data_IF_140288014254
#
_entry.id   IF_140288014254
#
_cell.length_a   1.000
_cell.length_b   1.000
_cell.length_c   1.000
_cell.angle_alpha   90.00
_cell.angle_beta   90.00
_cell.angle_gamma   90.00
#
_symmetry.space_group_name_H-M   'P 1'
#
loop_
_entity.id
_entity.type
_entity.pdbx_description
1 polymer ?
#
# COMPACT_ATOMS: atom_id res chain seq x y z
N UNK A 1 -10.64 -42.32 2.46
CA UNK A 1 -11.07 -41.44 0.98
C UNK A 1 -11.23 -39.72 1.44
N UNK A 2 -9.93 -38.96 1.43
CA UNK A 2 -9.73 -38.02 1.74
C UNK A 2 -10.72 -37.05 0.66
N UNK A 3 -11.48 -36.28 1.28
CA UNK A 3 -12.27 -35.00 0.32
C UNK A 3 -11.53 -33.89 0.45
N UNK A 4 -10.67 -33.96 -0.72
CA UNK A 4 -10.23 -32.66 -1.08
C UNK A 4 -10.88 -31.16 -1.44
N UNK A 5 -11.27 -30.39 -0.73
CA UNK A 5 -12.32 -29.24 -0.89
C UNK A 5 -11.42 -28.13 -1.42
N UNK A 6 -11.45 -28.34 -2.48
CA UNK A 6 -10.72 -26.93 -3.84
C UNK A 6 -11.05 -25.65 -2.73
N UNK A 7 -10.42 -24.99 -2.77
CA UNK A 7 -10.89 -23.33 -3.02
C UNK A 7 -11.31 -23.14 -4.30
N UNK A 8 -12.64 -22.65 -4.69
CA UNK A 8 -12.72 -22.18 -5.70
C UNK A 8 -12.61 -20.44 -5.33
N UNK A 9 -12.00 -20.36 -6.07
CA UNK A 9 -11.50 -18.51 -6.65
C UNK A 9 -12.91 -18.04 -6.92
N UNK A 10 -14.05 -17.48 -6.31
CA UNK A 10 -14.98 -16.98 -7.25
C UNK A 10 -14.40 -15.84 -7.79
N UNK A 11 -13.96 -15.89 -8.86
CA UNK A 11 -13.89 -15.10 -10.06
C UNK A 11 -15.38 -14.50 -10.63
N UNK A 12 -15.48 -13.28 -9.87
CA UNK A 12 -17.07 -12.60 -9.78
C UNK A 12 -16.60 -11.27 -11.35
N UNK A 13 -17.25 -12.78 -12.24
CA UNK A 13 -17.16 -11.57 -13.75
C UNK A 13 -18.01 -10.49 -13.71
N UNK A 14 -18.05 -9.35 -12.98
CA UNK A 14 -18.79 -8.31 -12.99
C UNK A 14 -18.65 -7.72 -15.11
N UNK A 15 -19.39 -8.32 -14.93
CA UNK A 15 -20.08 -7.79 -16.71
C UNK A 15 -20.90 -6.77 -15.96
N UNK A 16 -20.59 -5.30 -16.97
CA UNK A 16 -21.60 -4.57 -17.20
C UNK A 16 -22.64 -3.90 -15.97
N UNK A 17 -21.95 -3.55 -15.35
CA UNK A 17 -22.55 -2.11 -14.36
C UNK A 17 -21.63 -0.63 -14.70
N UNK A 18 -22.34 0.19 -14.95
CA UNK A 18 -22.13 1.40 -15.21
C UNK A 18 -22.39 2.01 -13.91
N UNK A 19 -21.20 2.34 -13.17
CA UNK A 19 -21.07 2.79 -11.66
C UNK A 19 -21.14 4.00 -12.03
N UNK A 20 -22.24 5.03 -11.99
CA UNK A 20 -22.69 5.84 -10.88
C UNK A 20 -21.74 6.23 -10.49
N UNK A 21 -20.54 7.03 -10.79
CA UNK A 21 -19.89 6.89 -9.55
C UNK A 21 -19.69 8.69 -9.23
N UNK A 22 -19.84 8.85 -8.34
CA UNK A 22 -19.77 10.64 -7.53
C UNK A 22 -18.14 11.02 -7.75
N UNK A 23 -18.03 12.06 -8.83
CA UNK A 23 -17.21 12.31 -8.85
C UNK A 23 -17.31 13.97 -8.07
N UNK A 24 -16.08 13.96 -7.21
CA UNK A 24 -15.98 15.48 -6.28
C UNK A 24 -15.15 15.95 -7.07
N UNK A 25 -15.27 17.09 -7.42
CA UNK A 25 -14.02 18.07 -8.28
C UNK A 25 -12.79 18.26 -6.73
N UNK A 26 -12.09 18.70 -6.94
CA UNK A 26 -11.25 19.01 -5.73
C UNK A 26 -12.21 20.36 -4.64
N UNK A 27 -12.14 19.81 -3.75
CA UNK A 27 -12.58 20.87 -2.97
C UNK A 27 -11.65 22.13 -2.62
N UNK A 28 -12.42 23.27 -3.14
CA UNK A 28 -11.69 24.66 -2.83
C UNK A 28 -12.03 24.90 -1.62
N UNK A 29 -10.61 25.26 -0.82
CA UNK A 29 -11.02 25.34 0.79
C UNK A 29 -11.72 26.77 0.62
N UNK A 30 -12.89 26.36 1.41
CA UNK A 30 -13.79 28.15 1.50
C UNK A 30 -13.15 28.94 2.33
N UNK A 31 -12.57 29.90 2.25
CA UNK A 31 -12.39 30.91 3.33
C UNK A 31 -13.10 31.77 3.00
N UNK A 32 -13.93 31.61 4.53
CA UNK A 32 -14.96 32.89 4.76
C UNK A 32 -14.19 34.20 5.01
N UNK A 33 -14.27 35.40 4.28
CA UNK A 33 -14.19 36.50 4.52
C UNK A 33 -14.89 36.99 5.72
N UNK A 34 -14.51 37.09 6.83
CA UNK A 34 -15.23 38.50 7.97
C UNK A 34 -14.57 40.05 7.25
N UNK A 35 -15.80 40.78 6.38
CA UNK A 35 -14.96 41.92 5.89
C UNK A 35 -16.06 43.18 6.93
N UNK A 36 -15.14 43.87 8.10
CA UNK A 36 -15.50 45.22 8.44
C UNK A 36 -15.62 46.06 6.86
N UNK A 37 -17.29 46.59 7.14
CA UNK A 37 -17.16 47.63 6.77
C UNK A 37 -15.97 48.84 6.73
N UNK A 38 -16.04 48.94 5.60
CA UNK A 38 -15.52 50.75 5.54
C UNK A 38 -15.77 51.49 3.94
N UNK A 39 -16.77 51.81 3.63
CA UNK A 39 -17.30 52.62 2.30
C UNK A 39 -15.96 53.41 1.67
N UNK A 40 -15.70 53.60 0.21
CA UNK A 40 -14.72 54.43 -0.69
C UNK A 40 -15.46 54.20 -1.79
N UNK A 41 -16.21 55.23 -2.58
CA UNK A 41 -16.62 55.25 -3.95
C UNK A 41 -15.27 55.48 -4.70
N UNK A 42 -15.51 54.17 -5.75
CA UNK A 42 -14.85 54.51 -7.18
C UNK A 42 -15.43 53.50 -7.90
N UNK A 43 -15.76 54.65 -8.92
CA UNK A 43 -16.22 54.83 -10.34
C UNK A 43 -16.10 53.52 -11.25
N UNK A 44 -17.63 53.19 -11.92
CA UNK A 44 -17.65 51.96 -12.88
C UNK A 44 -16.83 52.47 -14.20
N UNK A 45 -16.15 51.53 -14.27
CA UNK A 45 -15.85 51.60 -15.90
C UNK A 45 -15.95 49.92 -16.14
N UNK A 46 -17.10 50.18 -17.23
CA UNK A 46 -17.63 48.97 -17.84
C UNK A 46 -16.39 48.39 -19.17
N UNK A 47 -15.35 47.92 -19.13
CA UNK A 47 -14.92 46.88 -19.80
C UNK A 47 -15.59 45.67 -19.91
N UNK A 48 -16.11 45.55 -20.75
CA UNK A 48 -16.73 44.56 -20.96
C UNK A 48 -15.56 43.49 -21.83
N UNK A 49 -15.11 42.73 -20.12
CA UNK A 49 -14.42 41.46 -21.05
C UNK A 49 -15.14 39.84 -21.66
N UNK A 50 -15.04 40.26 -23.06
CA UNK A 50 -15.14 39.41 -23.44
C UNK A 50 -14.57 37.73 -23.59
N UNK A 51 -14.98 36.93 -22.39
CA UNK A 51 -15.04 35.67 -22.81
C UNK A 51 -14.98 35.21 -23.93
N UNK A 52 -14.10 34.37 -24.37
CA UNK A 52 -14.25 33.36 -25.66
C UNK A 52 -14.46 32.84 -25.06
N UNK A 53 -15.67 31.98 -25.19
CA UNK A 53 -16.31 30.44 -25.23
C UNK A 53 -15.47 29.78 -25.65
N UNK A 54 -14.33 28.94 -25.28
CA UNK A 54 -13.54 27.71 -25.45
C UNK A 54 -14.32 27.12 -26.38
N UNK A 55 -14.03 26.73 -27.60
CA UNK A 55 -14.74 25.12 -28.58
C UNK A 55 -15.01 24.13 -28.12
N UNK A 56 -15.95 23.16 -27.38
CA UNK A 56 -15.76 22.17 -26.68
C UNK A 56 -15.18 20.89 -27.36
N UNK A 57 -14.36 20.46 -26.21
CA UNK A 57 -13.76 19.32 -26.74
C UNK A 57 -14.29 18.03 -26.89
N UNK A 58 -14.34 17.24 -28.23
CA UNK A 58 -15.23 16.35 -28.51
C UNK A 58 -14.33 15.02 -27.25
N UNK A 59 -15.52 14.25 -26.96
CA UNK A 59 -15.05 13.14 -26.38
C UNK A 59 -14.76 12.02 -26.65
N UNK A 60 -13.35 11.44 -26.02
CA UNK A 60 -12.43 10.49 -26.88
C UNK A 60 -13.52 9.20 -26.39
N UNK A 61 -12.86 7.98 -27.13
CA UNK A 61 -13.71 6.99 -27.00
C UNK A 61 -12.93 5.54 -26.05
N UNK A 62 -13.54 5.05 -25.56
CA UNK A 62 -12.78 3.75 -24.84
C UNK A 62 -12.66 2.66 -25.88
N UNK A 63 -11.26 2.20 -25.89
CA UNK A 63 -11.25 0.91 -27.15
C UNK A 63 -11.14 -0.54 -26.53
N UNK A 64 -10.39 -0.54 -25.45
CA UNK A 64 -10.72 -1.41 -24.65
C UNK A 64 -9.88 -1.31 -22.71
N UNK A 65 -10.17 -1.97 -22.00
CA UNK A 65 -9.46 -1.80 -20.94
C UNK A 65 -9.84 -3.17 -20.07
N UNK A 66 -8.34 -3.28 -19.24
CA UNK A 66 -8.13 -4.51 -18.52
C UNK A 66 -7.70 -4.04 -17.00
N UNK A 67 -8.28 -4.94 -15.99
CA UNK A 67 -8.00 -4.31 -14.68
C UNK A 67 -6.33 -4.59 -14.64
N UNK A 68 -5.96 -4.21 -13.50
CA UNK A 68 -4.02 -4.17 -12.98
C UNK A 68 -3.90 -5.21 -11.90
N UNK A 69 -3.54 -6.18 -11.66
CA UNK A 69 -3.35 -7.11 -10.84
C UNK A 69 -2.52 -6.75 -9.86
N UNK A 70 -1.66 -5.93 -9.67
CA UNK A 70 -0.43 -5.05 -8.82
C UNK A 70 -1.23 -3.80 -8.73
N UNK A 71 -1.93 -2.98 -7.86
CA UNK A 71 -2.03 -1.41 -7.84
C UNK A 71 -0.65 -0.97 -6.73
N UNK A 72 0.49 -0.78 -7.57
CA UNK A 72 1.87 0.42 -6.79
C UNK A 72 0.86 1.21 -6.94
N UNK A 73 1.86 2.22 -6.06
CA UNK A 73 1.81 4.06 -5.70
C UNK A 73 2.55 4.68 -6.55
N UNK A 74 1.52 5.65 -7.04
CA UNK A 74 2.00 6.41 -7.83
C UNK A 74 1.72 7.72 -7.06
N UNK A 75 2.74 8.67 -8.04
CA UNK A 75 2.32 10.39 -7.62
C UNK A 75 2.11 10.93 -8.88
N UNK A 76 1.57 12.22 -9.69
CA UNK A 76 1.26 12.48 -10.33
C UNK A 76 2.07 13.38 -10.90
N UNK A 77 2.97 13.71 -11.53
CA UNK A 77 4.36 14.62 -12.23
C UNK A 77 4.30 15.55 -12.39
N UNK A 78 2.87 15.86 -13.74
CA UNK A 78 2.16 16.73 -14.44
C UNK A 78 1.15 16.28 -15.33
N UNK A 79 0.91 17.04 -16.00
CA UNK A 79 -0.62 16.66 -16.77
C UNK A 79 -2.08 17.21 -16.04
N UNK A 80 -2.79 16.31 -16.19
CA UNK A 80 -4.26 16.36 -15.69
C UNK A 80 -4.75 14.95 -15.68
N UNK A 81 -5.55 14.85 -14.29
CA UNK A 81 -6.76 13.98 -14.21
C UNK A 81 -8.10 14.43 -14.59
N UNK A 82 -8.58 13.42 -15.65
CA UNK A 82 -9.87 13.69 -16.23
C UNK A 82 -11.18 12.98 -15.67
N UNK A 83 -12.26 13.20 -15.52
CA UNK A 83 -13.60 12.51 -14.71
C UNK A 83 -14.08 11.74 -15.45
N UNK A 84 -13.95 11.60 -16.72
CA UNK A 84 -14.13 10.38 -17.75
C UNK A 84 -13.28 9.59 -18.82
N UNK A 85 -13.16 8.53 -19.24
CA UNK A 85 -12.70 8.05 -20.40
C UNK A 85 -12.70 9.08 -21.58
N UNK A 86 -13.87 10.09 -21.94
CA UNK A 86 -13.80 10.95 -22.49
C UNK A 86 -12.88 11.80 -22.70
N UNK A 87 -12.49 11.68 -21.69
CA UNK A 87 -11.07 13.00 -21.89
C UNK A 87 -11.12 14.25 -22.16
N UNK A 88 -12.58 15.00 -21.95
CA UNK A 88 -13.03 16.25 -22.32
C UNK A 88 -13.63 17.18 -21.10
N UNK A 89 -13.34 16.66 -19.77
CA UNK A 89 -13.42 17.34 -18.64
C UNK A 89 -12.32 16.69 -17.63
N UNK A 90 -11.99 17.82 -17.54
CA UNK A 90 -10.54 17.81 -16.09
C UNK A 90 -11.30 17.96 -14.35
N UNK A 91 -10.58 16.92 -14.30
CA UNK A 91 -10.74 16.87 -12.54
C UNK A 91 -9.99 17.82 -11.64
N UNK A 92 -8.67 17.85 -12.37
CA UNK A 92 -7.47 19.03 -11.69
C UNK A 92 -6.30 18.46 -12.33
N UNK A 93 -5.73 19.47 -12.05
CA UNK A 93 -3.79 19.52 -12.38
C UNK A 93 -2.92 18.29 -11.40
N UNK A 94 -1.98 18.48 -12.26
CA UNK A 94 -0.86 17.93 -11.41
C UNK A 94 -0.41 18.36 -10.02
N UNK A 95 -0.53 19.89 -9.84
CA UNK A 95 -0.78 20.31 -9.04
C UNK A 95 -1.85 20.24 -7.67
N UNK A 96 -2.83 20.16 -8.33
CA UNK A 96 -3.89 19.92 -7.47
C UNK A 96 -4.07 18.55 -6.42
N UNK A 97 -3.26 17.58 -7.40
CA UNK A 97 -3.02 16.22 -6.53
C UNK A 97 -1.59 15.74 -6.21
N UNK A 98 -0.72 17.09 -5.63
CA UNK A 98 0.83 17.49 -5.47
C UNK A 98 1.31 16.20 -4.33
N UNK A 99 0.49 16.09 -3.34
CA UNK A 99 0.17 15.31 -2.46
C UNK A 99 -0.35 13.67 -2.23
N UNK A 100 -1.22 13.86 -3.05
CA UNK A 100 -2.17 12.45 -3.48
C UNK A 100 -1.64 11.33 -3.96
N UNK A 101 -1.19 10.15 -3.42
CA UNK A 101 -1.19 8.67 -3.49
C UNK A 101 -2.33 8.24 -4.34
N UNK A 102 -1.84 7.78 -5.39
CA UNK A 102 -2.67 7.68 -6.83
C UNK A 102 -2.28 5.99 -7.05
N UNK A 103 -3.61 4.90 -6.85
CA UNK A 103 -3.66 3.54 -7.06
C UNK A 103 -4.34 3.37 -8.61
N UNK A 104 -3.29 2.60 -9.40
CA UNK A 104 -4.06 1.90 -10.90
C UNK A 104 -5.04 1.23 -10.94
N UNK A 105 -6.43 1.31 -11.29
CA UNK A 105 -7.08 0.14 -10.83
C UNK A 105 -7.65 -0.66 -12.25
N UNK A 106 -6.80 -0.21 -13.62
CA UNK A 106 -7.18 -0.23 -14.76
C UNK A 106 -6.10 0.44 -15.58
N UNK A 107 -6.02 -0.17 -16.36
CA UNK A 107 -5.17 -0.07 -18.07
C UNK A 107 -6.27 -0.31 -19.17
N UNK A 108 -6.26 1.03 -19.77
CA UNK A 108 -7.10 0.84 -20.84
C UNK A 108 -6.30 1.69 -22.17
N UNK A 109 -6.96 1.54 -23.36
CA UNK A 109 -6.51 2.10 -24.65
C UNK A 109 -7.64 2.82 -25.02
N UNK A 110 -7.53 4.32 -24.82
CA UNK A 110 -8.18 5.26 -25.56
C UNK A 110 -8.06 5.70 -27.01
N UNK A 111 -8.91 6.20 -27.91
CA UNK A 111 -8.82 6.41 -29.28
C UNK A 111 -9.30 8.18 -29.33
N UNK A 112 -8.25 8.55 -29.15
CA UNK A 112 -8.34 10.03 -29.03
C UNK A 112 -8.39 10.94 -30.69
N UNK A 113 -8.87 10.08 -31.84
CA UNK A 113 -8.66 10.82 -33.08
C UNK A 113 -9.70 12.34 -33.09
N UNK A 114 -10.84 11.80 -32.52
CA UNK A 114 -11.80 13.29 -32.32
C UNK A 114 -11.19 14.26 -31.44
N UNK A 115 -10.49 14.17 -31.25
CA UNK A 115 -9.64 15.53 -30.16
C UNK A 115 -7.93 15.46 -30.96
N UNK A 116 -7.91 15.38 -31.98
CA UNK A 116 -6.42 15.22 -33.04
C UNK A 116 -5.35 14.44 -32.61
N UNK A 117 -5.41 13.00 -31.90
CA UNK A 117 -4.71 12.38 -31.46
C UNK A 117 -5.16 10.69 -31.60
N UNK A 118 -3.90 10.22 -31.96
CA UNK A 118 -4.29 8.48 -32.27
C UNK A 118 -4.40 7.81 -30.81
N UNK A 119 -4.67 6.38 -30.98
CA UNK A 119 -4.69 5.61 -29.50
C UNK A 119 -3.38 5.82 -28.48
N UNK A 120 -3.98 6.23 -27.69
CA UNK A 120 -2.80 6.00 -26.57
C UNK A 120 -3.54 5.40 -24.88
N UNK A 121 -2.29 4.95 -23.77
CA UNK A 121 -2.35 4.42 -23.01
C UNK A 121 -3.02 5.56 -21.93
N UNK A 122 -3.63 5.10 -21.18
CA UNK A 122 -4.51 5.56 -19.95
C UNK A 122 -4.44 4.61 -18.97
N UNK A 123 -4.67 5.21 -17.42
CA UNK A 123 -5.13 4.34 -16.62
C UNK A 123 -6.41 5.20 -15.55
N UNK A 124 -7.07 4.19 -15.09
CA UNK A 124 -7.91 4.56 -14.58
C UNK A 124 -7.29 4.41 -13.06
N UNK A 125 -7.41 5.74 -12.10
CA UNK A 125 -6.20 5.89 -11.13
C UNK A 125 -8.11 6.23 -9.80
N UNK A 126 -7.56 5.77 -8.59
CA UNK A 126 -8.11 5.91 -7.56
C UNK A 126 -7.19 6.34 -6.25
N UNK A 127 -7.17 7.98 -5.65
CA UNK A 127 -6.61 7.95 -4.40
C UNK A 127 -6.53 7.18 -3.39
N UNK A 128 -5.40 6.99 -2.49
CA UNK A 128 -5.02 6.36 -1.79
C UNK A 128 -6.43 5.93 -0.81
N UNK A 129 -7.02 7.20 -0.56
CA UNK A 129 -8.03 7.90 0.56
C UNK A 129 -9.41 7.36 0.10
N UNK A 130 -9.25 6.86 -1.20
CA UNK A 130 -10.75 6.31 -1.83
C UNK A 130 -11.98 7.64 -2.53
N UNK A 131 -11.59 8.86 -2.47
CA UNK A 131 -12.13 10.53 -2.47
C UNK A 131 -11.83 10.61 -3.73
N UNK A 132 -10.95 10.47 -4.73
CA UNK A 132 -11.18 10.74 -5.68
C UNK A 132 -10.65 9.94 -6.59
N UNK A 133 -11.33 10.24 -7.93
CA UNK A 133 -10.81 8.59 -9.18
C UNK A 133 -10.61 9.41 -10.56
N UNK A 134 -10.33 8.89 -11.13
CA UNK A 134 -10.07 9.59 -12.81
C UNK A 134 -9.50 8.85 -13.84
N UNK A 135 -9.63 9.56 -14.94
CA UNK A 135 -8.28 9.06 -15.67
C UNK A 135 -7.28 9.79 -16.35
N UNK A 136 -5.95 9.39 -16.07
CA UNK A 136 -4.85 9.56 -16.18
C UNK A 136 -3.54 9.21 -17.76
N UNK A 137 -2.94 10.03 -18.32
CA UNK A 137 -1.95 9.26 -19.26
C UNK A 137 -0.69 8.52 -18.27
N UNK A 138 -0.46 7.65 -18.91
CA UNK A 138 0.43 6.46 -18.40
C UNK A 138 2.32 7.21 -17.83
N UNK A 139 2.38 8.59 -18.78
CA UNK A 139 3.74 8.74 -18.70
C UNK A 139 3.49 10.27 -17.98
N UNK A 140 2.16 10.40 -17.17
CA UNK A 140 2.24 11.18 -15.92
C UNK A 140 2.11 10.76 -14.74
N UNK A 141 2.63 9.81 -14.57
CA UNK A 141 2.41 8.27 -13.60
C UNK A 141 3.95 8.19 -13.21
N UNK A 142 4.27 8.65 -11.95
CA UNK A 142 5.53 8.42 -11.67
C UNK A 142 5.95 7.52 -9.90
N UNK A 143 6.11 5.87 -10.14
CA UNK A 143 5.89 5.22 -9.01
C UNK A 143 6.78 6.02 -7.59
N UNK A 144 5.96 6.09 -6.34
CA UNK A 144 6.12 6.62 -4.94
C UNK A 144 7.40 5.85 -4.82
N UNK A 145 8.78 5.59 -4.97
CA UNK A 145 9.40 5.15 -3.91
C UNK A 145 10.04 5.60 -2.80
N UNK A 146 9.93 6.88 -2.92
CA UNK A 146 10.56 7.37 -1.47
C UNK A 146 9.55 8.84 -1.32
N UNK A 147 9.77 9.53 -0.15
CA UNK A 147 8.85 10.70 0.49
C UNK A 147 7.71 10.29 0.76
N UNK A 148 6.77 11.73 1.46
CA UNK A 148 6.07 11.90 2.38
C UNK A 148 4.82 12.00 1.68
N UNK A 149 4.34 11.03 0.74
CA UNK A 149 2.81 11.15 0.50
C UNK A 149 1.63 10.31 0.99
N UNK A 150 0.76 10.55 1.31
CA UNK A 150 -0.84 9.62 1.45
C UNK A 150 -0.78 8.14 1.30
N UNK A 151 -0.04 7.29 1.93
CA UNK A 151 -0.15 6.01 0.54
C UNK A 151 -0.84 5.19 1.43
N UNK A 152 -2.21 5.01 1.87
CA UNK A 152 -3.47 4.37 2.30
C UNK A 152 -3.85 4.02 1.31
N UNK A 153 -4.32 2.61 1.13
CA UNK A 153 -4.52 1.14 0.51
C UNK A 153 -6.08 1.53 0.61
N UNK A 154 -7.18 1.20 -0.83
CA UNK A 154 -8.19 0.49 -0.78
C UNK A 154 -9.25 -0.53 0.24
N UNK A 155 -7.81 -1.57 1.11
CA UNK A 155 -8.26 -2.04 2.45
C UNK A 155 -7.44 -1.47 3.62
N UNK A 156 -7.26 -0.18 3.34
CA UNK A 156 -6.89 0.53 4.89
C UNK A 156 -7.53 0.35 6.12
N UNK A 157 -9.11 1.08 5.35
CA UNK A 157 -10.55 1.36 6.15
C UNK A 157 -10.56 0.09 7.70
N UNK A 158 -10.02 -1.59 7.15
CA UNK A 158 -10.21 -2.47 7.63
C UNK A 158 -9.06 -2.47 8.98
N UNK A 159 -7.91 -1.39 8.69
CA UNK A 159 -6.74 -1.87 9.80
C UNK A 159 -6.94 -0.92 10.16
N UNK A 160 -7.70 0.66 9.95
CA UNK A 160 -7.72 2.27 10.30
C UNK A 160 -8.32 1.84 12.21
N UNK A 161 -7.18 2.36 12.60
CA UNK A 161 -7.18 2.67 14.53
C UNK A 161 -6.64 1.34 14.78
N UNK A 162 -6.40 0.88 14.21
CA UNK A 162 -5.63 -1.20 14.73
C UNK A 162 -4.52 -0.75 14.97
N UNK A 163 -4.01 -1.34 16.38
CA UNK A 163 -2.43 -1.52 16.94
C UNK A 163 -1.96 -2.49 16.07
N UNK A 164 -1.23 -2.49 15.15
CA UNK A 164 -0.52 -3.94 14.85
C UNK A 164 1.13 -3.77 15.68
N UNK A 165 1.71 -4.97 15.92
CA UNK A 165 3.11 -5.24 16.02
C UNK A 165 3.68 -5.80 15.36
N UNK A 166 4.41 -6.03 14.69
CA UNK A 166 5.46 -6.75 14.01
C UNK A 166 6.38 -7.15 14.09
N UNK A 167 6.40 -8.41 14.61
CA UNK A 167 7.44 -9.38 15.32
C UNK A 167 8.63 -9.99 14.15
N UNK A 168 9.74 -9.78 14.09
CA UNK A 168 10.62 -10.70 13.29
C UNK A 168 12.06 -10.74 13.34
N UNK A 169 13.02 -10.89 12.53
CA UNK A 169 14.61 -10.72 12.39
C UNK A 169 14.68 -9.21 11.93
N UNK A 170 15.51 -9.14 11.19
CA UNK A 170 16.97 -8.50 10.40
C UNK A 170 15.90 -7.68 9.78
N UNK A 171 15.03 -8.56 8.95
CA UNK A 171 14.53 -8.45 7.35
C UNK A 171 13.21 -7.15 8.44
N UNK A 172 12.18 -7.71 9.43
CA UNK A 172 11.77 -7.11 9.99
C UNK A 172 12.02 -5.64 10.24
N UNK A 173 13.26 -5.63 11.33
CA UNK A 173 14.25 -4.59 11.25
C UNK A 173 14.74 -3.46 10.75
N UNK A 174 14.54 -3.52 9.43
CA UNK A 174 15.08 -2.89 8.30
C UNK A 174 16.88 -3.08 7.71
N UNK A 175 17.14 -4.25 8.43
CA UNK A 175 18.95 -4.43 7.49
C UNK A 175 18.91 -4.77 6.11
N UNK A 176 19.40 -3.98 5.14
CA UNK A 176 19.33 -3.79 3.72
C UNK A 176 20.22 -4.54 3.57
N UNK A 177 21.12 -5.47 4.15
CA UNK A 177 22.71 -6.02 4.05
C UNK A 177 23.80 -5.51 4.15
N UNK A 178 23.82 -4.33 5.06
CA UNK A 178 24.97 -3.56 5.05
C UNK A 178 24.44 -2.78 6.40
N UNK A 179 23.78 -2.09 6.67
CA UNK A 179 23.12 -1.20 7.72
C UNK A 179 21.69 -1.57 8.30
N UNK A 180 21.80 -1.33 9.80
CA UNK A 180 19.82 -1.28 9.87
C UNK A 180 19.65 -0.24 9.25
N UNK A 181 18.75 0.43 8.00
CA UNK A 181 18.00 1.40 7.51
C UNK A 181 16.58 2.06 9.45
N UNK A 182 16.99 3.20 9.19
CA UNK A 182 15.78 3.86 10.11
C UNK A 182 15.03 4.40 10.26
N UNK A 183 13.69 3.38 10.14
CA UNK A 183 12.45 3.74 9.80
C UNK A 183 12.06 3.31 8.11
N UNK A 184 12.98 2.73 7.84
CA UNK A 184 12.88 2.04 6.28
C UNK A 184 12.65 0.34 6.30
N UNK A 185 12.49 -0.70 7.15
CA UNK A 185 12.31 -2.05 7.80
C UNK A 185 10.14 -1.61 6.90
N UNK A 186 10.15 -2.94 6.51
CA UNK A 186 8.45 -2.66 5.75
C UNK A 186 7.47 -2.64 6.88
N UNK A 187 7.41 -2.78 8.49
CA UNK A 187 6.43 -2.17 9.32
C UNK A 187 6.02 -0.72 9.10
N UNK A 188 7.10 0.00 9.09
CA UNK A 188 7.39 1.30 8.60
C UNK A 188 6.07 1.50 6.94
N UNK A 189 6.82 0.87 6.21
CA UNK A 189 6.02 0.86 4.89
C UNK A 189 4.11 0.44 4.99
N UNK A 190 4.01 -1.01 5.73
CA UNK A 190 2.60 -0.96 6.17
C UNK A 190 1.91 0.03 7.01
N UNK A 191 2.65 0.60 7.99
CA UNK A 191 1.92 2.10 8.73
C UNK A 191 1.35 2.96 7.94
N UNK A 192 2.47 3.13 6.82
CA UNK A 192 1.64 4.17 5.61
C UNK A 192 1.27 3.70 4.59
N UNK A 193 0.83 2.25 4.39
CA UNK A 193 -0.13 1.58 3.76
C UNK A 193 -1.46 1.43 4.18
N UNK A 194 -1.53 0.89 5.41
CA UNK A 194 -2.78 0.90 6.19
C UNK A 194 -3.27 2.09 6.96
N UNK A 195 -2.22 2.88 6.80
CA UNK A 195 -2.68 4.27 7.72
C UNK A 195 -3.27 3.88 9.14
N UNK A 196 -1.94 3.14 9.95
CA UNK A 196 -2.59 2.53 11.23
C UNK A 196 -0.95 3.04 12.21
N UNK A 197 -0.88 2.64 13.55
CA UNK A 197 -0.10 2.37 13.99
C UNK A 197 0.84 1.04 14.19
N UNK A 198 1.68 0.97 13.63
CA UNK A 198 2.47 -0.38 13.06
C UNK A 198 3.97 -0.26 14.52
N UNK A 199 4.14 -0.96 15.55
CA UNK A 199 4.87 -0.79 16.28
C UNK A 199 5.94 -1.93 15.65
N UNK A 200 7.10 -1.58 14.89
CA UNK A 200 8.60 -2.35 14.88
C UNK A 200 9.18 -2.92 15.62
N UNK A 201 8.85 -4.22 16.17
CA UNK A 201 9.67 -5.75 17.06
C UNK A 201 10.19 -5.94 16.31
N UNK A 202 11.02 -5.99 15.10
CA UNK A 202 12.31 -6.37 14.41
C UNK A 202 13.32 -6.63 15.25
N UNK A 203 14.24 -7.36 15.51
CA UNK A 203 15.45 -7.37 15.95
C UNK A 203 16.51 -8.25 15.19
N UNK A 204 17.69 -7.80 14.50
CA UNK A 204 18.88 -8.16 14.20
C UNK A 204 19.57 -9.77 14.48
N UNK A 205 19.26 -10.18 13.65
CA UNK A 205 19.52 -11.99 14.07
C UNK A 205 18.96 -12.65 14.56
N UNK A 206 17.77 -12.30 14.98
CA UNK A 206 17.03 -13.09 16.14
C UNK A 206 15.96 -14.46 15.46
N UNK A 207 15.65 -15.32 16.26
CA UNK A 207 15.36 -16.55 15.86
C UNK A 207 14.23 -16.92 16.24
N UNK A 208 13.41 -17.43 15.83
CA UNK A 208 11.94 -18.10 16.36
C UNK A 208 12.01 -19.43 17.47
N UNK A 209 13.29 -20.03 17.22
CA UNK A 209 13.13 -21.18 18.21
C UNK A 209 14.55 -20.46 18.95
N UNK A 210 15.38 -21.66 20.16
CA UNK A 210 16.45 -21.40 20.57
C UNK A 210 17.61 -21.14 19.19
N UNK A 211 17.95 -20.01 19.55
CA UNK A 211 19.30 -19.42 18.99
C UNK A 211 20.79 -20.20 19.33
N UNK A 212 20.60 -20.96 20.35
CA UNK A 212 21.89 -21.46 20.99
C UNK A 212 23.25 -20.62 20.97
N UNK A 213 24.01 -20.88 20.77
CA UNK A 213 25.09 -19.67 20.69
C UNK A 213 25.22 -18.52 20.07
N UNK A 214 23.98 -18.01 18.98
CA UNK A 214 23.85 -17.14 18.34
C UNK A 214 22.43 -16.76 18.69
N UNK A 215 21.64 -16.64 19.87
CA UNK A 215 20.89 -16.65 20.62
C UNK A 215 20.61 -14.69 21.16
N UNK A 216 19.99 -14.28 21.03
CA UNK A 216 19.21 -12.76 20.83
C UNK A 216 18.11 -12.18 21.82
N UNK A 217 18.37 -11.00 22.52
CA UNK A 217 17.06 -11.21 23.49
C UNK A 217 16.03 -10.80 22.38
N UNK A 218 15.63 -10.58 21.33
CA UNK A 218 14.90 -10.87 20.01
C UNK A 218 14.18 -12.00 19.98
N UNK A 219 14.87 -12.95 20.35
CA UNK A 219 14.87 -14.43 19.91
C UNK A 219 12.85 -14.54 20.74
N UNK A 220 12.44 -14.87 19.74
CA UNK A 220 10.85 -15.60 20.27
C UNK A 220 10.56 -16.73 20.90
N UNK A 221 11.46 -16.66 21.48
CA UNK A 221 11.63 -17.93 23.13
C UNK A 221 12.21 -17.21 24.29
N UNK A 222 11.40 -17.46 25.29
CA UNK A 222 9.95 -17.08 25.16
C UNK A 222 9.30 -15.83 25.17
N UNK A 223 8.52 -15.07 24.58
CA UNK A 223 7.64 -14.50 24.17
C UNK A 223 7.09 -13.29 24.98
N UNK A 224 8.04 -12.91 26.27
CA UNK A 224 7.19 -12.33 27.20
C UNK A 224 7.65 -10.99 27.12
N UNK A 225 8.59 -10.61 26.37
CA UNK A 225 9.14 -8.77 26.13
C UNK A 225 7.80 -7.96 25.75
N UNK A 226 6.88 -8.55 25.57
CA UNK A 226 5.40 -7.66 24.91
C UNK A 226 3.93 -8.26 25.72
N UNK A 227 3.15 -7.03 25.96
CA UNK A 227 1.95 -7.53 26.29
C UNK A 227 1.23 -7.04 25.06
N UNK A 228 0.55 -8.45 24.53
CA UNK A 228 -0.36 -8.57 23.20
C UNK A 228 -1.84 -8.18 23.83
N UNK A 229 -2.20 -7.71 24.92
CA UNK A 229 -3.23 -6.81 25.23
C UNK A 229 -3.57 -5.15 24.45
N UNK A 230 -2.23 -4.75 24.17
CA UNK A 230 -2.19 -3.52 23.22
C UNK A 230 -1.90 -3.78 22.28
N UNK A 231 -2.09 -4.55 21.34
CA UNK A 231 -2.54 -5.12 19.55
C UNK A 231 -3.25 -5.28 19.20
N UNK A 232 -4.16 -5.44 18.50
CA UNK A 232 -5.01 -5.62 17.68
C UNK A 232 -4.46 -6.78 17.11
N UNK A 233 -3.75 -6.78 15.81
CA UNK A 233 -2.46 -7.55 15.13
C UNK A 233 -1.86 -7.87 15.46
N UNK A 234 -0.88 -8.51 15.24
CA UNK A 234 0.30 -9.62 15.44
C UNK A 234 0.96 -9.76 13.44
N UNK A 235 1.94 -9.51 13.58
CA UNK A 235 2.59 -10.29 12.01
C UNK A 235 3.68 -10.80 12.67
N UNK A 236 4.47 -12.00 12.32
CA UNK A 236 5.51 -13.13 12.87
C UNK A 236 6.09 -13.30 11.95
N UNK A 237 7.04 -12.48 11.14
CA UNK A 237 8.12 -13.09 10.34
C UNK A 237 9.27 -13.04 10.62
N UNK A 238 9.89 -14.78 11.03
CA UNK A 238 10.87 -15.18 11.66
C UNK A 238 11.17 -16.64 11.13
N UNK A 239 12.29 -17.13 11.19
CA UNK A 239 12.22 -18.58 10.31
C UNK A 239 13.83 -18.59 9.44
N UNK A 240 14.04 -17.45 8.99
CA UNK A 240 15.47 -17.11 8.35
C UNK A 240 16.68 -17.17 8.90
N UNK A 241 16.53 -17.25 9.96
CA UNK A 241 18.04 -17.21 10.77
C UNK A 241 18.29 -19.25 11.64
N UNK A 242 16.61 -19.49 11.97
CA UNK A 242 16.66 -21.05 12.25
C UNK A 242 17.16 -21.81 11.53
N UNK A 243 16.72 -21.60 9.84
CA UNK A 243 16.73 -22.70 9.12
C UNK A 243 18.54 -22.88 8.60
N UNK A 244 19.38 -21.58 8.93
CA UNK A 244 20.41 -21.01 8.53
C UNK A 244 21.63 -21.40 9.17
N UNK A 245 21.40 -21.24 10.88
CA UNK A 245 22.04 -21.33 11.79
C UNK A 245 22.47 -22.58 12.89
N UNK A 246 21.54 -22.94 13.44
CA UNK A 246 21.06 -24.09 14.26
C UNK A 246 20.42 -24.89 13.82
N UNK A 247 20.11 -26.00 14.85
CA UNK A 247 20.19 -27.38 14.92
C UNK A 247 18.59 -27.80 15.50
N UNK A 248 18.27 -27.11 15.04
CA UNK A 248 16.58 -26.89 15.89
C UNK A 248 15.87 -27.69 14.51
N UNK A 249 14.78 -28.64 14.82
CA UNK A 249 13.96 -29.80 13.81
C UNK A 249 13.04 -28.66 13.28
N UNK A 250 12.19 -29.23 12.42
CA UNK A 250 10.65 -28.48 12.21
C UNK A 250 9.86 -28.51 13.50
N UNK A 251 10.07 -30.08 14.02
CA UNK A 251 8.79 -30.37 15.37
C UNK A 251 9.33 -29.22 16.57
N UNK A 252 10.83 -28.93 16.99
CA UNK A 252 10.98 -27.86 17.45
C UNK A 252 10.65 -26.45 17.71
N UNK A 253 10.65 -26.25 16.05
CA UNK A 253 9.83 -25.03 15.29
C UNK A 253 8.85 -24.85 15.69
N UNK A 254 7.80 -25.74 15.16
CA UNK A 254 6.31 -25.82 15.29
C UNK A 254 6.16 -25.72 16.80
N UNK A 255 6.47 -26.92 17.49
CA UNK A 255 6.64 -26.61 19.30
C UNK A 255 6.79 -25.17 19.87
N UNK A 256 7.44 -24.40 19.57
CA UNK A 256 7.83 -22.80 20.09
C UNK A 256 6.86 -22.05 19.44
N UNK A 257 6.46 -22.00 17.89
CA UNK A 257 5.93 -21.41 17.87
C UNK A 257 3.99 -21.64 17.97
N UNK A 258 3.97 -22.42 18.53
CA UNK A 258 2.56 -23.14 19.10
C UNK A 258 2.83 -22.64 20.49
N UNK A 259 3.52 -22.71 21.20
CA UNK A 259 3.68 -22.09 22.40
C UNK A 259 3.58 -20.64 22.55
N UNK A 260 4.15 -19.88 21.68
CA UNK A 260 4.38 -18.74 21.66
C UNK A 260 2.88 -18.14 21.24
N UNK A 261 2.21 -18.62 19.96
CA UNK A 261 0.78 -18.08 19.76
C UNK A 261 -0.15 -18.52 21.01
N UNK A 262 0.35 -19.70 21.54
CA UNK A 262 -0.77 -20.06 23.20
C UNK A 262 -0.56 -18.69 23.81
N UNK A 263 0.59 -18.13 24.30
CA UNK A 263 0.63 -16.82 25.11
C UNK A 263 0.06 -15.59 24.68
N UNK A 264 0.62 -15.26 23.04
CA UNK A 264 -0.16 -14.20 22.61
C UNK A 264 -1.84 -14.17 22.69
N UNK A 265 -2.35 -15.38 22.51
CA UNK A 265 -3.81 -15.72 22.65
C UNK A 265 -3.97 -15.62 23.89
N UNK A 266 -3.55 -15.95 24.70
CA UNK A 266 -3.53 -16.06 26.22
C UNK A 266 -3.61 -14.59 27.02
N UNK A 267 -3.25 -13.72 26.09
CA UNK A 267 -2.79 -12.21 26.46
C UNK A 267 -4.49 -11.32 26.16
N UNK A 268 -4.22 -11.99 24.71
CA UNK A 268 -5.22 -11.21 23.81
C UNK A 268 -6.13 -12.07 23.25
N UNK A 269 -7.32 -12.90 23.32
CA UNK A 269 -7.86 -13.42 22.44
C UNK A 269 -8.23 -13.30 21.47
N UNK A 270 -8.72 -11.98 21.29
CA UNK A 270 -9.24 -11.35 20.01
C UNK A 270 -7.93 -11.08 18.89
N UNK A 271 -6.75 -11.29 20.17
CA UNK A 271 -5.85 -10.90 18.83
C UNK A 271 -5.75 -11.59 16.62
N UNK A 272 -5.67 -10.60 15.80
CA UNK A 272 -5.71 -11.06 14.70
C UNK A 272 -3.95 -11.65 14.27
N UNK A 273 -3.37 -13.03 14.22
CA UNK A 273 -2.08 -13.67 14.15
C UNK A 273 -1.89 -13.59 12.66
N UNK A 274 -1.19 -12.79 11.97
CA UNK A 274 -0.38 -13.49 10.51
C UNK A 274 0.46 -13.96 10.68
N UNK A 275 1.03 -15.52 9.58
CA UNK A 275 2.52 -15.77 9.79
C UNK A 275 2.77 -15.78 8.41
N UNK A 276 4.22 -15.12 7.98
CA UNK A 276 5.04 -14.94 7.00
C UNK A 276 5.66 -15.76 7.14
N UNK A 277 5.67 -16.10 6.34
CA UNK A 277 6.91 -17.42 5.92
C UNK A 277 8.15 -17.19 5.67
N UNK A 278 9.57 -17.59 6.20
CA UNK A 278 11.09 -17.08 6.23
C UNK A 278 10.81 -17.06 3.99
N UNK A 279 11.60 -15.71 4.04
CA UNK A 279 11.99 -15.87 2.28
C UNK A 279 13.50 -16.58 2.48
N UNK A 280 14.11 -17.06 0.88
CA UNK A 280 15.32 -17.69 1.04
C UNK A 280 16.37 -16.65 1.30
N UNK A 281 16.68 -17.14 1.72
CA UNK A 281 18.29 -16.21 2.51
C UNK A 281 19.58 -16.40 1.24
N UNK A 282 20.23 -15.00 1.55
CA UNK A 282 21.31 -14.88 0.38
C UNK A 282 22.48 -14.76 1.52
N UNK A 283 23.29 -15.87 1.00
CA UNK A 283 24.80 -16.25 1.86
C UNK A 283 25.56 -16.06 0.76
N UNK A 284 27.22 -15.29 1.25
CA UNK A 284 28.32 -15.25 0.29
C UNK A 284 27.94 -15.15 -0.93
N UNK A 285 26.96 -13.88 -2.01
CA UNK A 285 26.87 -13.91 -3.15
C UNK A 285 26.31 -15.07 -3.61
N UNK A 286 25.46 -16.07 -2.85
CA UNK A 286 24.41 -16.74 -3.37
C UNK A 286 23.30 -16.75 -2.86
N UNK A 287 21.91 -17.43 -3.76
CA UNK A 287 20.56 -17.49 -2.69
C UNK A 287 20.88 -19.33 -2.38
N UNK A 288 20.38 -19.48 -1.13
CA UNK A 288 20.48 -20.90 -0.41
C UNK A 288 19.32 -21.66 -0.07
N UNK A 289 18.44 -21.60 -1.42
CA UNK A 289 17.21 -21.93 -1.91
C UNK A 289 17.49 -23.55 -1.97
N UNK A 290 18.66 -24.17 -2.08
CA UNK A 290 18.81 -25.48 -2.30
C UNK A 290 19.81 -25.94 -1.25
N UNK A 291 20.15 -25.22 -0.24
CA UNK A 291 20.91 -25.32 1.01
C UNK A 291 20.09 -25.84 1.96
N UNK A 292 20.54 -27.65 2.35
CA UNK A 292 19.28 -27.83 3.52
C UNK A 292 20.03 -27.27 4.78
N UNK A 293 19.27 -26.65 5.90
CA UNK A 293 19.91 -26.26 6.70
C UNK A 293 20.59 -27.35 7.75
N UNK A 294 21.00 -26.83 8.38
CA UNK A 294 21.40 -27.75 10.08
C UNK A 294 20.56 -28.70 10.59
N UNK A 295 19.41 -27.85 10.75
CA UNK A 295 17.53 -28.71 11.19
C UNK A 295 17.81 -29.76 10.44
N UNK A 296 17.98 -29.96 9.33
CA UNK A 296 17.07 -31.20 8.24
C UNK A 296 15.76 -30.28 7.13
N UNK A 297 15.65 -29.28 7.17
CA UNK A 297 14.67 -28.29 6.46
C UNK A 297 14.86 -27.36 5.82
N UNK A 298 14.35 -27.01 4.24
CA UNK A 298 14.62 -26.13 3.38
C UNK A 298 13.89 -25.28 3.81
#
# INVERSE_FOLDING_TARGET
MIKLRYMTIAIATLMGMSASTMVTSAAAKSTTPTATATSSSNKASSSKKTTKTAKPIPAATLVKSTTVDEELPYHIEKGYVYTTSGLNKQAGSAKDFAKVTWYTEKKAVIDRTAQGSGNSVWYYVKSGSGQQAGWIWQGNLEPISEGNFDIAMKNSDYFKGQKIISLGDSITKGYDGYETLDNMGYPTWLSRYLNTSVTNAGYNGAFLCDGGEEETDGDMTPINSHNFKNYDVATISYGTNDYGHVSNSLADIETTLRQNIKKMKSDNKNLIIYGILPITRYDADSNSDNVIGKGGFR
#
